data_IF_822558988783
#
_entry.id   IF_822558988783
#
_cell.length_a   1.000
_cell.length_b   1.000
_cell.length_c   1.000
_cell.angle_alpha   90.00
_cell.angle_beta   90.00
_cell.angle_gamma   90.00
#
_symmetry.space_group_name_H-M   'P 1'
#
loop_
_entity.id
_entity.type
_entity.pdbx_description
1 polymer ?
#
# COMPACT_ATOMS: atom_id res chain seq x y z
N UNK A 1 -14.89 -9.10 63.50
CA UNK A 1 -13.97 -9.91 62.74
C UNK A 1 -13.22 -8.76 62.12
N UNK A 2 -12.24 -7.80 62.65
CA UNK A 2 -10.86 -8.12 62.40
C UNK A 2 -10.46 -8.41 61.41
N UNK A 3 -9.27 -7.20 60.25
CA UNK A 3 -8.05 -6.58 61.28
C UNK A 3 -7.91 -6.17 59.80
N UNK A 4 -7.24 -4.99 60.31
CA UNK A 4 -6.00 -4.23 59.51
C UNK A 4 -4.57 -5.06 59.12
N UNK A 5 -4.14 -4.85 58.09
CA UNK A 5 -2.59 -4.76 58.07
C UNK A 5 -2.19 -3.53 57.20
N UNK A 6 -0.57 -3.52 57.88
CA UNK A 6 -0.36 -2.02 57.32
C UNK A 6 1.40 -2.52 57.33
N UNK A 7 1.88 -1.94 56.36
CA UNK A 7 3.38 -1.54 56.07
C UNK A 7 4.91 -2.62 56.47
N UNK A 8 5.79 -2.14 55.99
CA UNK A 8 7.18 -2.23 56.50
C UNK A 8 7.52 -3.49 55.84
N UNK A 9 8.59 -3.65 54.72
CA UNK A 9 10.42 -2.93 54.94
C UNK A 9 10.85 -3.84 55.87
N UNK A 10 12.13 -3.94 55.05
CA UNK A 10 13.79 -4.70 56.17
C UNK A 10 13.74 -5.87 56.32
N UNK A 11 14.77 -6.64 55.61
CA UNK A 11 16.30 -6.76 55.62
C UNK A 11 17.18 -7.81 55.45
N UNK A 12 18.54 -7.73 54.47
CA UNK A 12 19.28 -8.22 54.97
C UNK A 12 19.76 -9.77 55.49
N UNK A 13 20.49 -10.56 55.31
CA UNK A 13 22.04 -10.71 55.36
C UNK A 13 22.77 -12.21 55.28
N UNK A 14 23.53 -12.04 54.71
CA UNK A 14 24.78 -12.60 55.55
C UNK A 14 25.89 -12.52 53.95
N UNK A 15 27.44 -12.11 54.11
CA UNK A 15 28.36 -12.21 54.78
C UNK A 15 29.60 -13.46 54.48
N UNK A 16 30.70 -13.07 53.58
CA UNK A 16 31.79 -12.56 54.46
C UNK A 16 32.94 -12.06 53.50
N UNK A 17 33.26 -11.14 53.99
CA UNK A 17 34.13 -10.64 54.68
C UNK A 17 35.76 -11.00 54.78
N UNK A 18 36.74 -10.28 54.21
CA UNK A 18 37.83 -9.88 55.21
C UNK A 18 38.67 -8.92 54.86
N UNK A 19 38.44 -7.48 55.11
CA UNK A 19 39.54 -6.64 56.22
C UNK A 19 41.03 -7.12 56.56
N UNK A 20 41.49 -5.84 56.46
CA UNK A 20 41.85 -4.51 57.16
C UNK A 20 42.39 -3.39 56.65
N UNK A 21 42.11 -1.85 55.75
CA UNK A 21 42.59 -1.08 57.13
C UNK A 21 44.28 -0.39 56.67
N UNK A 22 44.64 0.65 56.76
CA UNK A 22 44.58 1.62 57.18
C UNK A 22 46.15 2.72 57.09
N UNK A 23 45.95 3.87 56.09
CA UNK A 23 46.33 5.28 56.95
C UNK A 23 46.36 5.76 55.78
N UNK A 24 46.58 7.18 55.98
CA UNK A 24 46.90 8.38 55.25
C UNK A 24 48.49 8.89 55.98
N UNK A 25 48.88 9.58 54.34
CA UNK A 25 50.26 10.37 54.48
C UNK A 25 50.11 11.41 53.30
N UNK A 26 50.40 12.43 53.67
CA UNK A 26 50.45 13.54 52.62
C UNK A 26 52.25 13.05 52.70
N UNK A 27 52.74 13.17 51.45
CA UNK A 27 54.19 13.19 51.31
C UNK A 27 54.41 13.93 50.37
N UNK A 28 55.03 14.92 50.30
CA UNK A 28 55.86 16.51 49.50
C UNK A 28 56.65 14.49 48.42
N UNK A 29 57.19 14.99 47.38
CA UNK A 29 57.87 14.34 46.65
C UNK A 29 58.25 15.45 45.68
N UNK A 30 59.70 15.31 46.04
CA UNK A 30 60.47 16.78 45.23
C UNK A 30 60.89 16.29 43.78
N UNK A 31 60.96 17.20 43.28
CA UNK A 31 61.33 16.86 41.39
C UNK A 31 62.51 16.22 41.53
N UNK A 32 62.87 14.84 40.84
CA UNK A 32 63.86 14.79 39.89
C UNK A 32 63.50 13.50 39.24
N UNK A 33 63.23 13.34 37.76
CA UNK A 33 62.80 12.79 36.53
C UNK A 33 64.14 12.15 36.44
N UNK A 34 64.46 10.93 36.71
CA UNK A 34 65.78 10.13 36.11
C UNK A 34 65.41 9.17 35.77
N UNK A 35 64.58 9.20 34.79
CA UNK A 35 64.14 8.07 34.07
C UNK A 35 64.25 8.13 32.24
N UNK A 36 64.95 7.58 31.80
CA UNK A 36 65.32 7.16 30.40
C UNK A 36 64.77 6.24 29.48
N UNK A 37 64.35 6.87 28.22
CA UNK A 37 63.35 5.64 27.24
C UNK A 37 64.63 4.26 27.34
N UNK A 38 63.81 3.12 27.26
CA UNK A 38 64.08 1.89 26.90
C UNK A 38 65.35 1.86 26.14
N UNK A 39 67.11 1.37 26.37
CA UNK A 39 67.73 1.40 25.17
C UNK A 39 68.91 2.68 26.10
N UNK A 40 68.44 3.15 26.53
CA UNK A 40 69.29 4.36 27.46
C UNK A 40 69.71 4.26 28.78
N UNK A 41 70.50 4.52 29.27
CA UNK A 41 70.85 4.43 30.62
C UNK A 41 71.24 6.01 31.34
N UNK A 42 70.92 6.10 32.08
CA UNK A 42 70.97 7.94 32.68
C UNK A 42 72.11 7.73 33.57
N UNK A 43 73.21 8.40 32.93
CA UNK A 43 74.86 8.75 33.43
C UNK A 43 74.76 9.99 34.56
N UNK A 44 75.06 9.70 35.34
CA UNK A 44 74.74 10.81 36.43
C UNK A 44 75.67 12.08 36.48
N UNK A 45 77.44 11.92 35.93
CA UNK A 45 78.13 12.49 35.79
C UNK A 45 77.96 13.46 34.27
N UNK A 46 77.00 13.21 33.88
CA UNK A 46 76.90 14.25 32.53
C UNK A 46 75.32 14.67 32.31
N UNK A 47 74.70 14.24 33.17
CA UNK A 47 72.70 14.64 33.41
C UNK A 47 72.26 14.57 32.27
N UNK A 48 72.71 13.46 31.57
CA UNK A 48 72.11 12.89 30.45
C UNK A 48 71.88 11.42 30.01
N UNK A 49 70.66 10.84 29.29
CA UNK A 49 70.88 9.51 28.80
C UNK A 49 71.89 8.81 27.64
N UNK A 50 72.63 7.94 28.07
CA UNK A 50 73.17 7.16 27.52
C UNK A 50 73.20 6.32 26.59
N UNK A 51 73.61 6.37 25.31
CA UNK A 51 73.11 4.69 24.62
C UNK A 51 73.55 3.80 25.89
N UNK A 52 72.81 2.46 25.87
CA UNK A 52 73.32 1.26 26.45
C UNK A 52 73.79 0.61 24.78
N UNK A 53 74.88 0.05 24.99
CA UNK A 53 75.79 -0.51 24.50
C UNK A 53 75.39 -2.45 24.29
N UNK A 54 73.97 -2.66 24.16
CA UNK A 54 73.82 -3.95 24.01
C UNK A 54 74.22 -5.24 23.33
N UNK A 55 75.11 -5.30 22.48
CA UNK A 55 75.75 -5.73 21.92
C UNK A 55 77.17 -6.79 23.45
N UNK A 56 77.33 -6.18 24.10
CA UNK A 56 78.01 -5.76 24.93
C UNK A 56 77.46 -6.21 26.61
N UNK A 57 76.12 -5.71 26.94
CA UNK A 57 75.11 -5.93 27.98
C UNK A 57 74.63 -7.40 28.03
N UNK A 58 74.13 -7.68 26.74
CA UNK A 58 73.04 -8.88 26.32
C UNK A 58 74.16 -9.99 25.73
N UNK A 59 73.91 -11.41 26.95
CA UNK A 59 75.17 -12.21 26.13
C UNK A 59 74.17 -13.02 25.00
N UNK A 60 75.00 -12.95 23.90
CA UNK A 60 74.26 -13.82 22.66
C UNK A 60 73.04 -12.67 22.05
N UNK A 61 73.46 -11.40 21.97
CA UNK A 61 72.17 -10.72 21.59
C UNK A 61 71.60 -11.14 20.39
N UNK A 62 72.20 -11.49 19.21
CA UNK A 62 72.28 -11.96 17.86
C UNK A 62 71.55 -13.47 17.72
N UNK A 63 71.23 -14.31 17.41
CA UNK A 63 71.25 -15.58 17.39
C UNK A 63 71.58 -15.84 15.96
N UNK A 64 72.49 -17.29 16.13
CA UNK A 64 72.52 -17.72 14.39
C UNK A 64 73.99 -17.54 13.72
N UNK A 65 74.51 -17.17 12.80
CA UNK A 65 75.57 -16.71 12.02
C UNK A 65 75.83 -15.03 12.07
N UNK A 66 75.25 -14.59 12.68
CA UNK A 66 74.57 -12.93 13.10
C UNK A 66 75.45 -11.98 14.01
N UNK A 67 76.36 -11.35 13.13
CA UNK A 67 77.17 -10.44 14.18
C UNK A 67 76.32 -9.00 14.82
N UNK A 68 76.51 -8.55 15.92
CA UNK A 68 75.88 -7.55 16.89
C UNK A 68 76.56 -6.54 16.33
N UNK A 69 76.08 -5.58 16.05
CA UNK A 69 76.39 -3.86 15.85
C UNK A 69 75.68 -2.88 16.83
N UNK A 70 76.46 -1.84 17.26
CA UNK A 70 75.76 -1.21 18.26
C UNK A 70 75.06 0.10 17.36
N UNK A 71 74.19 0.49 17.58
CA UNK A 71 73.23 1.86 17.25
C UNK A 71 72.71 2.31 18.10
N UNK A 72 71.93 3.44 17.97
CA UNK A 72 71.48 4.69 18.84
C UNK A 72 69.80 4.03 19.06
N UNK A 73 70.17 3.65 20.66
CA UNK A 73 68.10 3.21 20.99
C UNK A 73 68.20 1.34 21.00
N UNK A 74 69.19 1.00 20.38
CA UNK A 74 69.04 -0.51 20.21
C UNK A 74 70.57 -1.30 19.34
N UNK A 75 70.30 -2.26 19.06
CA UNK A 75 71.19 -3.25 18.47
C UNK A 75 70.90 -3.66 17.28
N UNK A 76 71.51 -3.94 15.75
CA UNK A 76 71.58 -4.35 14.67
C UNK A 76 72.19 -6.05 14.87
N UNK A 77 71.43 -6.46 14.22
CA UNK A 77 72.05 -8.18 13.98
C UNK A 77 72.25 -8.27 12.66
N UNK A 78 73.28 -8.08 11.29
CA UNK A 78 73.60 -8.61 10.34
C UNK A 78 74.80 -10.33 9.63
N UNK A 79 74.68 -10.66 8.99
CA UNK A 79 75.25 -12.14 8.70
C UNK A 79 76.67 -11.52 8.01
N UNK A 80 77.30 -12.25 8.73
CA UNK A 80 78.88 -12.32 9.28
C UNK A 80 79.49 -11.67 6.89
N UNK A 81 78.74 -12.01 6.14
CA UNK A 81 79.08 -12.03 5.01
C UNK A 81 78.72 -10.48 3.98
N UNK A 82 78.33 -9.66 4.65
CA UNK A 82 77.60 -8.36 4.62
C UNK A 82 79.47 -7.42 4.54
N UNK A 83 79.57 -6.73 3.11
CA UNK A 83 80.50 -6.27 3.27
C UNK A 83 79.98 -4.67 2.67
N UNK A 84 80.67 -3.62 3.63
CA UNK A 84 79.76 -2.24 3.02
C UNK A 84 80.87 -1.89 2.45
N UNK A 85 80.93 -1.23 1.06
CA UNK A 85 81.53 -0.60 0.39
C UNK A 85 81.91 0.73 0.46
N UNK A 86 83.05 1.24 0.64
CA UNK A 86 83.50 2.70 0.54
C UNK A 86 83.43 3.41 -0.76
N UNK A 87 82.66 5.03 -0.25
CA UNK A 87 81.99 5.32 -1.65
C UNK A 87 83.44 6.45 -1.48
N UNK A 88 83.90 6.57 -3.24
CA UNK A 88 85.13 7.15 -3.41
C UNK A 88 85.57 8.50 -3.12
N UNK A 89 86.62 8.61 -2.41
CA UNK A 89 87.53 10.35 -2.34
C UNK A 89 87.00 11.40 -3.24
N UNK A 90 86.18 13.03 -3.00
CA UNK A 90 86.11 13.78 -3.83
C UNK A 90 87.75 14.73 -3.83
N UNK A 91 87.63 14.92 -5.00
CA UNK A 91 89.13 15.59 -5.43
C UNK A 91 89.37 16.94 -4.54
N UNK A 92 90.56 17.67 -4.31
CA UNK A 92 90.54 18.84 -3.72
C UNK A 92 90.80 19.75 -4.20
N UNK A 93 89.84 20.75 -4.60
CA UNK A 93 90.30 21.69 -5.25
C UNK A 93 89.70 23.09 -3.93
N UNK A 94 90.28 24.56 -4.04
CA UNK A 94 90.28 25.12 -3.29
C UNK A 94 89.81 26.40 -2.39
N UNK A 95 89.75 26.00 -1.46
CA UNK A 95 89.09 27.26 -0.78
C UNK A 95 88.27 28.43 -1.12
N UNK A 96 86.84 28.34 -0.07
CA UNK A 96 86.23 28.77 0.50
C UNK A 96 85.60 28.81 2.15
N UNK A 97 85.13 30.31 2.36
CA UNK A 97 85.75 30.57 3.81
C UNK A 97 85.20 29.36 4.79
N UNK A 98 86.03 29.46 6.35
CA UNK A 98 85.35 29.06 7.24
C UNK A 98 84.01 29.43 7.83
N UNK A 99 83.33 28.50 7.54
CA UNK A 99 81.98 28.80 8.00
C UNK A 99 81.80 28.24 9.29
N UNK A 100 82.00 29.19 10.59
CA UNK A 100 81.60 28.74 12.16
C UNK A 100 80.35 27.67 12.27
N UNK A 101 79.14 27.36 11.47
CA UNK A 101 78.20 26.81 11.55
C UNK A 101 78.17 25.14 10.89
N UNK A 102 77.31 24.25 12.14
CA UNK A 102 77.52 22.70 11.22
C UNK A 102 76.83 23.15 10.07
N UNK A 103 77.17 21.40 9.42
CA UNK A 103 76.25 21.43 8.04
C UNK A 103 74.80 21.52 7.85
N UNK A 104 74.72 21.89 7.10
CA UNK A 104 73.19 22.75 6.73
C UNK A 104 72.80 24.32 7.45
N UNK A 105 73.61 24.76 7.62
CA UNK A 105 73.49 25.87 8.46
C UNK A 105 74.42 26.74 7.85
N UNK A 106 73.73 28.12 7.81
CA UNK A 106 74.92 29.07 7.32
C UNK A 106 74.80 30.38 8.61
N UNK A 107 76.02 30.82 8.71
CA UNK A 107 76.73 31.93 9.52
C UNK A 107 75.61 33.77 9.65
N UNK A 108 74.74 33.55 10.52
CA UNK A 108 74.24 35.22 10.69
C UNK A 108 74.63 35.42 12.18
N UNK A 109 75.78 36.44 11.75
CA UNK A 109 76.35 37.15 12.80
C UNK A 109 77.17 35.89 14.39
N UNK A 110 76.44 36.22 15.48
CA UNK A 110 76.89 34.68 16.08
C UNK A 110 76.13 34.46 16.88
N UNK A 111 75.32 33.75 15.18
CA UNK A 111 74.21 32.51 15.35
C UNK A 111 74.34 31.84 13.98
N UNK A 112 73.84 30.60 14.11
CA UNK A 112 74.22 30.02 13.53
C UNK A 112 72.11 29.85 12.57
N UNK A 113 71.88 29.95 11.40
CA UNK A 113 70.39 29.86 10.35
C UNK A 113 70.51 28.61 9.93
N UNK A 114 69.41 27.99 9.88
CA UNK A 114 69.17 26.85 9.45
C UNK A 114 68.97 27.45 7.55
N UNK A 115 70.07 27.03 7.04
CA UNK A 115 69.50 26.55 5.47
C UNK A 115 68.27 25.89 4.97
N UNK A 116 67.85 26.49 4.11
CA UNK A 116 66.58 26.57 3.60
C UNK A 116 66.88 26.01 2.27
N UNK A 117 67.43 24.74 2.21
CA UNK A 117 67.56 24.23 0.59
C UNK A 117 66.27 24.23 -0.08
N UNK A 118 65.18 24.24 0.23
CA UNK A 118 63.49 24.23 -0.66
C UNK A 118 63.79 25.68 -1.25
N UNK A 119 64.28 26.81 -0.25
CA UNK A 119 63.90 28.13 -0.94
C UNK A 119 64.91 28.46 -1.76
N UNK A 120 66.00 27.67 -1.45
CA UNK A 120 67.35 28.15 -2.12
C UNK A 120 67.33 27.05 -3.78
N UNK A 121 66.05 25.95 -3.69
CA UNK A 121 66.68 24.97 -5.11
C UNK A 121 67.61 23.91 -5.32
N UNK A 122 68.57 24.41 -3.53
CA UNK A 122 69.74 23.53 -3.50
C UNK A 122 69.23 21.90 -3.04
N UNK A 123 68.06 20.70 -3.52
CA UNK A 123 68.07 19.76 -3.02
C UNK A 123 67.72 18.97 -4.44
N UNK A 124 68.41 17.59 -4.15
CA UNK A 124 67.92 16.67 -5.20
C UNK A 124 66.43 16.04 -5.24
N UNK A 125 65.71 16.49 -4.46
CA UNK A 125 63.97 16.21 -4.90
C UNK A 125 63.67 15.77 -6.23
N UNK A 126 63.02 14.97 -6.80
CA UNK A 126 62.35 14.95 -7.90
C UNK A 126 60.94 15.96 -8.30
N UNK A 127 61.06 15.93 -9.59
CA UNK A 127 59.63 16.90 -9.59
C UNK A 127 58.26 16.45 -9.51
N UNK A 128 58.02 15.81 -8.87
CA UNK A 128 57.45 14.73 -8.02
C UNK A 128 56.93 14.96 -7.17
N UNK A 129 58.32 15.32 -6.22
CA UNK A 129 58.02 15.39 -4.41
C UNK A 129 58.38 16.67 -4.36
N UNK A 130 57.89 16.85 -3.02
CA UNK A 130 57.56 18.42 -2.39
C UNK A 130 58.74 17.95 -1.80
N UNK A 131 59.63 19.06 -1.62
CA UNK A 131 60.95 19.29 -0.35
C UNK A 131 60.26 20.10 0.78
N UNK A 132 60.57 19.35 1.63
CA UNK A 132 60.41 20.13 3.63
C UNK A 132 61.99 20.23 3.98
N UNK A 133 61.84 21.18 3.92
CA UNK A 133 62.94 21.93 4.86
C UNK A 133 63.35 21.36 6.27
N UNK A 134 63.91 21.22 6.91
CA UNK A 134 64.31 20.16 8.13
C UNK A 134 65.51 20.86 8.83
N UNK A 135 65.55 21.06 10.12
CA UNK A 135 66.77 21.96 10.91
C UNK A 135 67.71 21.46 10.69
N UNK A 136 68.92 21.32 9.64
CA UNK A 136 70.10 21.19 9.32
C UNK A 136 70.04 20.62 7.98
N UNK A 137 69.19 19.99 7.15
CA UNK A 137 68.79 19.26 6.22
C UNK A 137 67.57 19.74 5.67
N UNK A 138 67.47 18.66 4.75
CA UNK A 138 65.48 18.49 3.60
C UNK A 138 65.47 17.28 3.63
N UNK A 139 63.87 17.07 3.33
CA UNK A 139 63.48 15.99 3.15
C UNK A 139 62.49 15.60 1.86
N UNK A 140 62.70 14.93 1.20
CA UNK A 140 61.95 15.14 -0.14
C UNK A 140 60.72 14.20 0.03
N UNK A 141 59.03 14.68 0.12
CA UNK A 141 58.21 13.57 0.30
C UNK A 141 56.82 13.72 -0.79
N UNK A 142 56.29 12.65 -0.65
CA UNK A 142 55.45 12.94 -1.99
C UNK A 142 54.26 13.77 -1.94
N UNK A 143 53.56 14.37 -2.19
CA UNK A 143 52.37 14.98 -2.05
C UNK A 143 51.16 14.10 -1.26
N UNK A 144 50.33 14.29 -0.79
CA UNK A 144 48.92 14.14 0.15
C UNK A 144 48.38 13.48 -1.03
N UNK A 145 48.03 11.99 -0.99
CA UNK A 145 47.82 11.22 -2.18
C UNK A 145 48.32 10.06 -3.32
N UNK A 146 49.95 10.47 -2.64
CA UNK A 146 50.47 9.83 -3.32
C UNK A 146 51.64 9.11 -2.50
N UNK A 147 51.56 7.88 -2.88
CA UNK A 147 52.61 7.17 -2.47
C UNK A 147 54.30 6.59 -3.14
N UNK A 148 55.67 6.77 -2.46
CA UNK A 148 56.58 6.49 -3.03
C UNK A 148 57.13 5.31 -3.60
N UNK A 149 56.80 5.37 -4.77
CA UNK A 149 57.74 3.88 -5.66
C UNK A 149 58.66 4.25 -6.15
N UNK A 150 59.84 3.47 -5.69
CA UNK A 150 61.31 4.33 -5.79
C UNK A 150 62.07 5.66 -6.14
N UNK A 151 61.67 6.36 -6.88
CA UNK A 151 62.32 7.83 -7.00
C UNK A 151 60.88 8.25 -7.50
N UNK A 152 59.72 7.85 -7.86
CA UNK A 152 58.68 8.47 -7.94
C UNK A 152 57.69 8.78 -7.46
N UNK A 153 57.05 9.67 -7.43
CA UNK A 153 55.58 9.38 -6.45
C UNK A 153 54.19 9.23 -7.66
N UNK A 154 53.58 8.03 -6.90
CA UNK A 154 52.40 7.28 -7.99
C UNK A 154 51.09 7.39 -7.13
N UNK A 155 49.83 8.14 -7.56
CA UNK A 155 48.52 8.39 -7.08
C UNK A 155 48.29 7.25 -5.91
N UNK A 156 47.73 6.96 -5.15
CA UNK A 156 47.38 5.92 -4.29
C UNK A 156 45.99 5.61 -4.61
N UNK A 157 45.81 4.34 -5.51
CA UNK A 157 44.64 4.17 -5.71
C UNK A 157 43.41 3.78 -4.54
N UNK A 158 42.81 4.89 -3.98
CA UNK A 158 42.14 4.79 -2.88
C UNK A 158 40.73 3.78 -3.25
N UNK A 159 40.21 3.86 -4.52
CA UNK A 159 39.24 2.90 -5.18
C UNK A 159 39.63 1.67 -4.71
N UNK A 160 40.61 0.95 -4.27
CA UNK A 160 41.04 -0.72 -3.93
C UNK A 160 40.73 -1.25 -2.72
N UNK A 161 39.92 0.13 -1.67
CA UNK A 161 39.73 0.01 -0.57
C UNK A 161 37.99 -0.30 0.24
N UNK A 162 36.90 0.30 -1.41
CA UNK A 162 35.89 0.32 -1.40
C UNK A 162 35.48 1.58 -0.64
N UNK A 163 36.01 2.75 -0.43
CA UNK A 163 35.80 3.99 0.36
C UNK A 163 34.42 4.87 0.07
N UNK A 164 33.53 3.94 -1.36
CA UNK A 164 32.71 4.89 -1.78
C UNK A 164 31.45 3.65 -1.50
N UNK A 165 30.45 4.09 -1.22
CA UNK A 165 29.17 2.93 -1.11
C UNK A 165 28.84 2.73 -2.65
N UNK A 166 28.46 3.27 -4.02
CA UNK A 166 28.09 3.12 -5.34
C UNK A 166 29.55 3.42 -6.31
N UNK A 167 29.87 3.56 -6.60
CA UNK A 167 30.67 3.99 -7.80
C UNK A 167 32.04 4.77 -7.43
N UNK A 168 32.91 4.21 -7.00
CA UNK A 168 34.20 4.92 -6.99
C UNK A 168 35.15 5.09 -8.15
N UNK A 169 35.87 6.90 -8.32
CA UNK A 169 36.51 7.29 -9.46
C UNK A 169 37.89 7.76 -8.80
N UNK A 170 38.86 6.93 -9.26
CA UNK A 170 40.38 7.32 -8.36
C UNK A 170 40.65 8.88 -9.62
N UNK A 171 41.06 9.88 -9.02
CA UNK A 171 41.75 10.95 -9.66
C UNK A 171 42.72 11.15 -8.60
N UNK A 172 44.32 12.07 -9.70
CA UNK A 172 44.75 12.42 -9.14
C UNK A 172 45.68 13.17 -7.94
N UNK A 173 45.56 12.98 -6.85
CA UNK A 173 45.36 12.59 -5.51
C UNK A 173 44.50 12.78 -4.33
N UNK A 174 43.49 11.94 -5.14
CA UNK A 174 42.17 11.54 -4.16
C UNK A 174 41.68 10.46 -5.06
N UNK A 175 40.01 10.76 -4.53
CA UNK A 175 39.23 9.85 -5.20
C UNK A 175 37.95 10.62 -5.32
N UNK A 176 37.04 10.44 -6.34
CA UNK A 176 35.25 10.94 -5.79
C UNK A 176 34.67 9.68 -6.29
N UNK A 177 33.41 10.19 -5.30
CA UNK A 177 31.98 8.63 -5.42
C UNK A 177 31.00 9.30 -6.41
N UNK A 178 30.76 8.29 -6.70
CA UNK A 178 29.47 8.65 -7.41
C UNK A 178 28.54 7.46 -7.14
N UNK A 179 27.17 8.38 -7.55
CA UNK A 179 26.32 7.38 -6.84
C UNK A 179 24.99 7.14 -8.37
N UNK A 180 24.91 6.02 -8.08
CA UNK A 180 23.82 5.14 -8.89
C UNK A 180 22.41 6.48 -9.29
N UNK A 181 21.91 6.33 -10.42
CA UNK A 181 20.52 7.06 -10.74
C UNK A 181 19.79 6.78 -9.60
N UNK A 182 18.93 7.93 -9.75
CA UNK A 182 17.83 7.91 -8.07
C UNK A 182 18.40 7.72 -6.68
N UNK A 183 20.02 8.39 -6.80
CA UNK A 183 20.66 8.46 -5.75
C UNK A 183 21.40 9.83 -5.81
N UNK A 184 21.58 10.62 -4.58
CA UNK A 184 22.57 11.75 -4.42
C UNK A 184 23.46 11.55 -3.56
N UNK A 185 25.07 12.16 -3.58
CA UNK A 185 25.90 12.22 -2.69
C UNK A 185 25.48 12.59 -1.04
N UNK A 186 25.74 11.86 -0.40
CA UNK A 186 25.70 12.61 1.03
C UNK A 186 26.74 13.54 1.58
N UNK A 187 26.76 14.43 2.48
CA UNK A 187 27.78 15.61 2.99
C UNK A 187 28.72 14.66 3.87
N UNK A 188 29.20 13.30 3.55
CA UNK A 188 30.42 13.09 3.71
C UNK A 188 31.17 12.74 2.25
N UNK A 189 30.88 12.80 1.08
CA UNK A 189 31.26 12.26 0.14
C UNK A 189 31.46 11.00 -0.38
N UNK A 190 31.06 10.07 0.27
CA UNK A 190 31.14 8.66 0.65
C UNK A 190 29.88 8.12 0.33
N UNK A 191 28.75 8.15 1.29
CA UNK A 191 27.61 7.77 1.21
C UNK A 191 26.33 8.01 0.03
N UNK A 192 25.68 7.01 -0.09
CA UNK A 192 24.78 7.56 -0.97
C UNK A 192 23.34 7.72 -0.96
N UNK A 193 22.58 8.44 -0.78
CA UNK A 193 21.20 8.79 0.30
C UNK A 193 20.11 9.00 -1.38
N UNK A 194 19.00 7.85 -0.91
CA UNK A 194 17.81 8.06 -1.92
C UNK A 194 17.72 9.31 -2.17
N UNK A 195 16.93 9.24 -3.31
CA UNK A 195 16.55 10.87 -4.07
C UNK A 195 15.08 10.35 -3.86
N UNK A 196 14.13 11.06 -3.27
CA UNK A 196 12.65 11.09 -2.98
C UNK A 196 11.83 11.81 -4.09
N UNK A 197 11.78 10.76 -5.25
CA UNK A 197 11.39 11.93 -6.50
C UNK A 197 10.03 12.28 -6.12
N UNK A 198 8.98 11.33 -5.04
CA UNK A 198 7.16 12.17 -4.71
C UNK A 198 7.46 13.74 -4.06
N UNK A 199 8.95 13.76 -3.25
CA UNK A 199 9.44 15.16 -2.84
C UNK A 199 9.42 16.32 -4.00
N UNK A 200 10.03 15.41 -5.21
CA UNK A 200 10.50 16.69 -6.03
C UNK A 200 9.59 16.71 -7.47
N UNK A 201 8.42 16.45 -7.20
CA UNK A 201 7.67 16.33 -7.96
C UNK A 201 7.18 15.62 -8.91
N UNK A 202 7.06 14.03 -8.64
CA UNK A 202 6.93 12.67 -9.80
C UNK A 202 5.73 13.32 -10.21
N UNK A 203 6.02 12.67 -11.48
CA UNK A 203 4.51 13.09 -12.82
C UNK A 203 3.58 12.14 -12.60
N UNK A 204 3.35 11.33 -10.90
CA UNK A 204 2.53 10.10 -10.78
C UNK A 204 1.04 10.98 -10.83
N UNK A 205 -0.03 10.84 -11.47
CA UNK A 205 -1.31 11.78 -11.55
C UNK A 205 -2.23 11.62 -10.40
N UNK A 206 -2.01 10.68 -9.34
CA UNK A 206 -2.70 10.14 -8.15
C UNK A 206 -1.77 10.00 -7.05
N UNK A 207 -1.19 8.77 -6.48
CA UNK A 207 -0.40 8.75 -5.79
C UNK A 207 1.21 8.22 -5.82
N UNK A 208 1.99 8.68 -5.35
CA UNK A 208 3.12 8.44 -5.25
C UNK A 208 3.85 7.80 -3.99
N UNK A 209 4.55 6.77 -4.37
CA UNK A 209 5.51 6.20 -2.87
C UNK A 209 7.10 6.01 -3.50
N UNK A 210 7.95 6.86 -2.77
CA UNK A 210 9.08 6.56 -2.98
C UNK A 210 9.30 5.22 -2.73
N UNK A 211 10.72 4.41 -3.27
CA UNK A 211 11.40 3.67 -3.14
C UNK A 211 12.99 3.20 -3.17
N UNK A 212 13.49 2.31 -2.55
CA UNK A 212 15.02 2.42 -2.90
C UNK A 212 15.61 2.68 -4.33
N UNK A 213 15.87 3.84 -4.58
CA UNK A 213 16.41 4.03 -6.26
C UNK A 213 15.26 4.29 -7.06
N UNK A 214 14.57 4.35 -6.83
CA UNK A 214 13.21 4.53 -7.74
C UNK A 214 11.84 5.33 -6.97
N UNK A 215 11.03 5.55 -7.60
CA UNK A 215 9.29 5.36 -7.80
C UNK A 215 8.48 4.61 -8.24
N UNK A 216 7.15 4.21 -7.80
CA UNK A 216 6.24 4.23 -8.08
C UNK A 216 4.55 5.13 -7.76
N UNK A 217 3.88 4.91 -9.04
CA UNK A 217 3.22 5.71 -8.88
C UNK A 217 1.42 4.65 -8.60
N UNK A 218 0.48 5.06 -8.09
CA UNK A 218 -0.69 3.53 -7.56
C UNK A 218 -1.91 4.96 -7.57
N UNK A 219 -2.73 4.12 -7.99
CA UNK A 219 -4.12 4.88 -8.16
C UNK A 219 -5.10 4.59 -6.79
N UNK A 220 -5.90 5.71 -6.80
CA UNK A 220 -7.32 5.25 -5.89
C UNK A 220 -8.02 4.33 -6.37
N UNK A 221 -8.80 4.18 -5.49
CA UNK A 221 -10.30 2.87 -6.05
C UNK A 221 -10.87 3.37 -6.92
N UNK A 222 -10.97 2.46 -7.96
CA UNK A 222 -11.87 2.82 -8.85
C UNK A 222 -10.89 3.60 -10.47
N UNK A 223 -9.70 3.12 -10.53
CA UNK A 223 -8.90 3.47 -11.58
C UNK A 223 -7.87 2.14 -11.05
N UNK A 224 -7.28 2.56 -13.15
CA UNK A 224 -5.87 1.60 -13.40
C UNK A 224 -4.97 2.87 -13.85
N UNK A 225 -3.62 1.81 -13.31
CA UNK A 225 -2.89 2.62 -13.72
C UNK A 225 -2.32 2.53 -15.14
N UNK A 226 -1.62 3.73 -15.96
CA UNK A 226 -2.20 3.51 -17.41
C UNK A 226 -0.72 2.45 -17.60
N UNK A 227 -0.73 2.53 -19.02
CA UNK A 227 0.69 1.97 -19.34
C UNK A 227 2.19 2.83 -19.80
N UNK A 228 2.16 3.79 -19.14
CA UNK A 228 3.19 4.67 -19.16
C UNK A 228 3.53 4.50 -17.53
N UNK A 229 2.71 4.30 -16.62
CA UNK A 229 3.29 3.83 -15.22
C UNK A 229 3.25 5.19 -14.44
N UNK A 230 2.10 6.53 -15.01
CA UNK A 230 1.80 7.54 -13.99
C UNK A 230 0.97 7.87 -14.03
N UNK A 231 0.12 7.83 -15.43
CA UNK A 231 -1.67 8.38 -15.44
C UNK A 231 -2.38 6.72 -14.98
N UNK A 232 -3.24 7.92 -14.16
CA UNK A 232 -4.59 7.06 -13.55
C UNK A 232 -5.89 6.95 -14.62
N UNK A 233 -6.08 6.11 -15.02
CA UNK A 233 -7.25 6.00 -16.30
C UNK A 233 -8.38 5.40 -15.83
N UNK A 234 -9.48 6.04 -15.41
CA UNK A 234 -11.17 5.74 -14.89
C UNK A 234 -11.78 4.27 -15.25
N UNK A 235 -11.65 3.32 -14.46
CA UNK A 235 -11.90 2.14 -14.73
C UNK A 235 -13.96 2.12 -15.55
N UNK A 236 -14.11 2.43 -16.46
CA UNK A 236 -15.22 1.82 -16.99
C UNK A 236 -15.98 0.36 -16.35
N UNK A 237 -16.46 0.80 -15.15
CA UNK A 237 -17.25 -0.67 -14.52
C UNK A 237 -18.55 -1.31 -15.60
N UNK A 238 -19.36 -0.10 -16.50
CA UNK A 238 -20.65 -0.45 -17.27
C UNK A 238 -19.89 -1.27 -18.29
N UNK A 239 -18.75 -0.64 -18.82
CA UNK A 239 -17.93 -1.50 -20.39
C UNK A 239 -17.63 -3.07 -19.82
N UNK A 240 -17.15 -3.51 -18.57
CA UNK A 240 -16.74 -4.72 -18.05
C UNK A 240 -18.42 -5.56 -17.62
N UNK A 241 -19.48 -5.19 -17.11
CA UNK A 241 -20.57 -6.06 -17.40
C UNK A 241 -21.92 -5.37 -17.35
N UNK A 242 -22.77 -5.76 -18.23
CA UNK A 242 -24.23 -5.55 -18.44
C UNK A 242 -25.31 -5.53 -17.19
N UNK A 243 -24.45 -6.57 -16.52
CA UNK A 243 -25.27 -7.08 -15.64
C UNK A 243 -24.96 -6.34 -14.15
N UNK A 244 -24.18 -5.37 -14.25
CA UNK A 244 -23.87 -4.38 -12.85
C UNK A 244 -25.37 -3.46 -12.72
N UNK A 245 -26.02 -3.50 -13.15
CA UNK A 245 -27.13 -2.66 -12.61
C UNK A 245 -28.85 -3.27 -13.01
N UNK A 246 -29.65 -3.22 -12.26
CA UNK A 246 -30.77 -3.63 -12.82
C UNK A 246 -31.72 -3.24 -14.24
N UNK A 247 -30.70 -1.91 -14.26
CA UNK A 247 -31.70 -1.07 -15.64
C UNK A 247 -30.39 -0.34 -16.34
N UNK A 248 -29.48 0.70 -15.82
CA UNK A 248 -29.20 1.50 -16.73
C UNK A 248 -27.58 1.68 -15.64
N UNK A 249 -26.45 1.16 -16.34
CA UNK A 249 -25.18 1.98 -15.65
C UNK A 249 -25.04 3.00 -16.30
N UNK A 250 -23.92 4.02 -15.22
CA UNK A 250 -23.81 5.15 -16.00
C UNK A 250 -22.21 5.54 -15.15
N UNK A 251 -21.29 5.08 -16.25
CA UNK A 251 -19.56 5.72 -15.43
C UNK A 251 -19.56 6.62 -15.01
N UNK A 252 -18.80 7.05 -14.01
CA UNK A 252 -18.33 8.19 -13.34
C UNK A 252 -16.78 7.96 -12.66
N UNK A 253 -16.13 9.44 -12.72
CA UNK A 253 -15.16 9.21 -12.24
C UNK A 253 -14.57 8.43 -10.83
N UNK A 254 -14.14 7.03 -10.50
CA UNK A 254 -13.85 6.44 -9.47
C UNK A 254 -14.63 5.44 -9.15
N UNK A 255 -15.83 5.47 -9.94
CA UNK A 255 -17.44 4.58 -9.39
C UNK A 255 -17.88 4.91 -10.68
N UNK A 256 -19.18 3.91 -10.03
CA UNK A 256 -20.21 4.13 -11.03
C UNK A 256 -21.98 4.46 -10.38
N UNK A 257 -22.50 4.79 -11.03
CA UNK A 257 -24.01 4.82 -10.32
C UNK A 257 -25.16 3.77 -11.26
N UNK A 258 -25.89 3.36 -10.48
CA UNK A 258 -27.12 2.89 -10.95
C UNK A 258 -28.30 3.58 -11.04
N UNK A 259 -29.06 3.81 -12.57
CA UNK A 259 -30.27 5.17 -12.24
C UNK A 259 -31.38 4.06 -12.59
N UNK A 260 -32.29 4.41 -12.07
CA UNK A 260 -33.65 3.75 -12.22
C UNK A 260 -34.66 3.93 -13.75
N UNK A 261 -35.11 3.63 -14.06
CA UNK A 261 -36.23 4.13 -15.05
C UNK A 261 -37.68 5.01 -14.25
N UNK A 262 -37.76 6.09 -14.93
CA UNK A 262 -39.11 6.59 -14.47
C UNK A 262 -40.38 5.68 -13.93
N UNK A 263 -40.99 5.95 -12.56
CA UNK A 263 -41.80 5.21 -11.83
C UNK A 263 -41.19 4.66 -10.80
N UNK A 264 -39.93 4.41 -11.17
CA UNK A 264 -38.86 3.71 -10.12
C UNK A 264 -38.10 4.55 -9.44
N UNK A 265 -37.69 3.84 -8.06
CA UNK A 265 -36.33 4.27 -7.04
C UNK A 265 -35.46 3.35 -6.73
N UNK A 266 -34.47 3.94 -6.91
CA UNK A 266 -32.98 3.25 -6.40
C UNK A 266 -33.11 2.01 -5.12
N UNK A 267 -33.51 1.15 -4.97
CA UNK A 267 -33.09 -0.17 -3.89
C UNK A 267 -31.88 -0.22 -3.69
N UNK A 268 -31.41 0.15 -2.91
CA UNK A 268 -29.73 -0.08 -2.63
C UNK A 268 -29.13 0.35 -3.48
N UNK A 269 -27.67 0.17 -4.04
CA UNK A 269 -26.66 0.30 -4.88
C UNK A 269 -27.23 0.27 -6.43
N UNK A 270 -28.04 -1.29 -6.55
CA UNK A 270 -28.03 -1.49 -8.41
C UNK A 270 -29.17 -2.12 -8.42
N UNK A 271 -30.37 -1.86 -7.31
CA UNK A 271 -31.35 -2.63 -7.86
C UNK A 271 -32.54 -1.32 -8.07
N UNK A 272 -33.46 -1.38 -8.48
CA UNK A 272 -34.65 -0.37 -8.68
C UNK A 272 -36.04 -0.90 -8.14
N UNK A 273 -36.57 -0.34 -7.79
CA UNK A 273 -38.24 -0.50 -7.35
C UNK A 273 -39.26 0.56 -7.68
N UNK A 274 -40.04 -0.31 -7.78
CA UNK A 274 -41.20 0.27 -8.33
C UNK A 274 -41.80 1.59 -7.16
N UNK A 275 -42.30 2.75 -7.48
CA UNK A 275 -42.87 3.83 -6.86
C UNK A 275 -44.16 3.22 -6.40
N UNK A 276 -44.47 3.31 -5.20
CA UNK A 276 -45.89 2.43 -5.07
C UNK A 276 -46.60 4.45 -4.73
N UNK A 277 -47.41 4.85 -5.52
CA UNK A 277 -47.56 6.14 -5.46
C UNK A 277 -49.23 6.25 -5.01
N UNK A 278 -49.54 5.17 -4.93
CA UNK A 278 -51.01 5.09 -3.75
C UNK A 278 -50.41 5.13 -2.62
N UNK A 279 -49.35 4.51 -2.05
CA UNK A 279 -49.02 4.34 -1.08
C UNK A 279 -47.95 5.86 -0.27
N UNK A 280 -47.61 6.65 -1.65
CA UNK A 280 -46.82 7.66 -1.16
C UNK A 280 -48.05 8.97 -1.38
N UNK A 281 -48.84 8.87 -2.15
CA UNK A 281 -50.45 9.90 -2.20
C UNK A 281 -49.57 10.59 -3.27
N UNK A 282 -49.00 10.46 -4.09
CA UNK A 282 -48.54 11.30 -5.09
C UNK A 282 -49.52 11.01 -6.50
N UNK A 283 -50.42 9.81 -6.15
CA UNK A 283 -51.12 9.69 -7.32
C UNK A 283 -52.46 11.05 -7.68
N UNK A 284 -52.42 11.18 -8.95
CA UNK A 284 -53.72 12.37 -8.96
C UNK A 284 -55.27 11.49 -9.58
N UNK A 285 -55.87 10.49 -8.55
CA UNK A 285 -57.02 10.05 -8.70
C UNK A 285 -58.22 10.72 -8.03
N UNK A 286 -58.89 10.71 -8.45
CA UNK A 286 -60.26 11.91 -7.80
C UNK A 286 -60.80 10.72 -6.74
N UNK A 287 -61.33 11.36 -5.63
CA UNK A 287 -62.53 11.08 -4.85
C UNK A 287 -63.40 9.96 -4.80
N UNK A 288 -63.83 10.03 -6.15
CA UNK A 288 -64.56 9.30 -7.44
C UNK A 288 -63.61 7.91 -7.64
N UNK A 289 -62.87 7.76 -7.15
CA UNK A 289 -61.71 6.72 -7.83
C UNK A 289 -60.96 6.16 -6.70
N UNK A 290 -60.78 4.79 -6.92
CA UNK A 290 -59.48 4.18 -6.13
C UNK A 290 -57.86 3.65 -6.64
N UNK A 291 -57.05 3.87 -6.07
CA UNK A 291 -55.96 3.49 -6.70
C UNK A 291 -55.24 2.39 -6.74
N UNK A 292 -54.75 1.52 -8.00
CA UNK A 292 -54.16 0.61 -8.04
C UNK A 292 -52.62 0.90 -8.51
N UNK A 293 -51.89 0.10 -7.58
CA UNK A 293 -50.20 0.67 -8.24
C UNK A 293 -50.19 -0.46 -9.35
N UNK A 294 -49.31 0.34 -10.06
CA UNK A 294 -48.81 -0.87 -10.90
C UNK A 294 -47.05 -0.63 -11.69
N UNK A 295 -46.52 -1.97 -12.44
CA UNK A 295 -45.11 -1.35 -12.58
C UNK A 295 -44.96 -0.16 -13.43
N UNK A 296 -44.29 1.11 -12.47
CA UNK A 296 -43.71 2.20 -13.21
C UNK A 296 -44.99 3.11 -13.16
N UNK A 297 -46.04 2.98 -12.57
CA UNK A 297 -46.86 3.75 -12.32
C UNK A 297 -47.89 3.35 -11.83
N UNK A 298 -49.29 4.51 -11.80
CA UNK A 298 -50.44 3.97 -10.47
C UNK A 298 -51.51 4.04 -12.01
N UNK A 299 -52.77 3.39 -11.58
CA UNK A 299 -53.89 3.42 -12.70
C UNK A 299 -55.39 4.19 -11.79
N UNK A 300 -55.69 4.87 -11.60
CA UNK A 300 -56.91 5.45 -11.24
C UNK A 300 -58.57 4.28 -11.78
N UNK A 301 -58.57 4.20 -11.10
CA UNK A 301 -60.15 3.06 -11.55
C UNK A 301 -61.52 3.59 -10.51
N UNK A 302 -62.14 3.73 -10.85
CA UNK A 302 -63.56 4.22 -10.66
C UNK A 302 -64.43 3.59 -9.45
N UNK A 303 -64.58 3.63 -8.22
CA UNK A 303 -64.99 3.34 -7.60
C UNK A 303 -66.16 2.16 -7.77
N UNK A 304 -67.39 2.81 -8.31
CA UNK A 304 -68.02 1.94 -8.75
C UNK A 304 -67.37 1.84 -10.12
N UNK A 305 -67.27 0.11 -10.35
CA UNK A 305 -66.95 -1.04 -11.42
C UNK A 305 -67.58 -1.31 -12.05
N UNK A 306 -69.06 -1.76 -11.60
CA UNK A 306 -70.48 -2.48 -12.43
C UNK A 306 -71.08 -2.02 -13.43
N UNK A 307 -71.60 -2.71 -14.60
CA UNK A 307 -72.10 -2.45 -15.97
C UNK A 307 -73.50 -3.12 -15.29
N UNK A 308 -74.31 -2.40 -16.06
CA UNK A 308 -75.57 -3.02 -16.13
C UNK A 308 -75.74 -4.53 -16.88
N UNK A 309 -76.46 -5.31 -16.71
CA UNK A 309 -77.38 -5.59 -15.10
C UNK A 309 -77.02 -5.50 -13.55
N UNK A 310 -75.35 -5.71 -13.69
CA UNK A 310 -74.96 -5.64 -12.06
C UNK A 310 -75.00 -4.74 -11.34
N UNK A 311 -75.23 -4.78 -10.05
CA UNK A 311 -75.01 -3.77 -9.30
C UNK A 311 -73.71 -4.06 -8.43
N UNK A 312 -73.45 -3.01 -7.88
CA UNK A 312 -71.79 -2.70 -7.06
C UNK A 312 -72.91 -3.06 -5.13
N UNK A 313 -72.34 -4.18 -4.45
CA UNK A 313 -72.35 -5.16 -3.18
C UNK A 313 -71.44 -4.48 -2.34
N UNK A 314 -69.96 -4.52 -3.28
CA UNK A 314 -68.64 -4.19 -2.19
C UNK A 314 -68.21 -2.95 -3.22
N UNK A 315 -66.66 -2.76 -2.75
CA UNK A 315 -65.57 -1.92 -3.83
C UNK A 315 -65.49 -2.66 -4.95
N UNK A 316 -65.31 -3.90 -5.15
CA UNK A 316 -64.80 -5.08 -6.02
C UNK A 316 -65.72 -6.06 -6.50
N UNK A 317 -66.94 -5.98 -5.59
CA UNK A 317 -67.89 -6.76 -6.49
C UNK A 317 -68.79 -6.52 -6.46
N UNK A 318 -69.63 -7.10 -7.47
CA UNK A 318 -70.51 -6.67 -8.54
C UNK A 318 -72.06 -7.90 -8.30
N UNK A 319 -72.57 -8.09 -8.19
CA UNK A 319 -73.51 -9.05 -8.27
C UNK A 319 -74.55 -8.69 -9.26
N UNK A 320 -75.29 -10.09 -10.25
CA UNK A 320 -76.51 -10.06 -10.99
C UNK A 320 -77.61 -10.31 -10.16
N UNK A 321 -78.88 -9.36 -9.46
CA UNK A 321 -80.08 -9.54 -9.10
C UNK A 321 -80.76 -10.44 -9.85
N UNK A 322 -81.23 -11.79 -9.19
CA UNK A 322 -81.96 -12.62 -9.41
C UNK A 322 -83.52 -11.65 -10.20
N UNK A 323 -83.80 -10.92 -9.95
CA UNK A 323 -84.96 -10.00 -10.64
C UNK A 323 -85.31 -9.42 -11.38
N UNK A 324 -83.58 -8.99 -12.22
CA UNK A 324 -83.53 -8.57 -13.55
C UNK A 324 -83.39 -10.09 -14.53
N UNK A 325 -83.92 -9.94 -15.69
CA UNK A 325 -84.16 -11.17 -16.37
C UNK A 325 -82.94 -11.28 -17.03
N UNK A 326 -82.46 -9.91 -17.61
CA UNK A 326 -80.91 -10.09 -18.10
C UNK A 326 -79.82 -10.80 -17.46
N UNK A 327 -80.04 -10.81 -15.76
CA UNK A 327 -78.97 -11.86 -15.53
C UNK A 327 -79.30 -13.29 -15.67
N UNK A 328 -80.22 -13.96 -16.42
CA UNK A 328 -80.56 -15.47 -16.25
C UNK A 328 -79.34 -16.27 -16.67
N UNK A 329 -78.52 -15.67 -17.64
CA UNK A 329 -77.51 -16.55 -18.25
C UNK A 329 -75.83 -15.46 -17.74
N UNK A 330 -75.58 -14.75 -17.24
CA UNK A 330 -74.93 -14.12 -16.77
C UNK A 330 -74.51 -14.56 -15.09
N UNK A 331 -73.05 -14.53 -14.96
CA UNK A 331 -72.19 -15.23 -14.37
C UNK A 331 -73.08 -14.01 -12.55
N UNK A 332 -73.65 -14.72 -12.00
CA UNK A 332 -74.13 -14.38 -10.25
C UNK A 332 -73.44 -13.18 -9.84
N UNK A 333 -71.93 -13.14 -9.95
CA UNK A 333 -71.28 -12.22 -9.52
C UNK A 333 -69.69 -12.22 -10.40
N UNK A 334 -69.48 -10.82 -9.98
CA UNK A 334 -68.48 -10.73 -10.90
C UNK A 334 -67.43 -9.90 -9.86
N UNK A 335 -65.68 -10.57 -9.61
CA UNK A 335 -65.16 -9.82 -8.48
C UNK A 335 -64.15 -9.38 -9.50
N UNK A 336 -63.24 -7.56 -8.86
CA UNK A 336 -62.94 -7.42 -9.87
C UNK A 336 -61.47 -7.13 -9.26
N UNK A 337 -60.13 -7.68 -9.56
CA UNK A 337 -58.91 -7.62 -9.21
C UNK A 337 -58.14 -6.90 -10.33
N UNK A 338 -56.59 -6.89 -9.87
CA UNK A 338 -55.28 -5.98 -10.60
C UNK A 338 -54.27 -6.78 -9.75
N UNK A 339 -53.48 -6.76 -11.15
CA UNK A 339 -52.59 -7.00 -10.69
C UNK A 339 -51.21 -6.54 -11.49
N UNK A 340 -50.06 -6.59 -11.23
CA UNK A 340 -49.38 -6.22 -12.23
C UNK A 340 -47.78 -7.37 -12.42
N UNK A 341 -47.21 -7.83 -13.38
CA UNK A 341 -46.05 -8.73 -13.40
C UNK A 341 -44.72 -8.31 -14.53
N UNK A 342 -43.97 -8.50 -14.50
CA UNK A 342 -42.81 -7.76 -14.66
C UNK A 342 -42.51 -8.62 -16.59
N UNK A 343 -42.04 -7.63 -17.36
CA UNK A 343 -41.72 -8.39 -19.07
C UNK A 343 -41.03 -9.75 -18.94
N UNK A 344 -40.79 -10.04 -19.66
CA UNK A 344 -40.67 -11.38 -20.54
C UNK A 344 -39.89 -12.13 -18.80
N UNK A 345 -41.12 -12.23 -18.15
CA UNK A 345 -41.25 -13.61 -16.64
C UNK A 345 -40.45 -14.86 -17.44
N UNK A 346 -40.19 -15.53 -16.39
CA UNK A 346 -40.16 -16.60 -16.48
C UNK A 346 -41.31 -17.85 -16.63
N UNK A 347 -41.17 -18.64 -17.73
CA UNK A 347 -42.49 -19.57 -18.33
C UNK A 347 -41.88 -21.04 -18.13
N UNK A 348 -42.92 -22.00 -17.89
CA UNK A 348 -43.95 -21.63 -16.95
C UNK A 348 -44.17 -20.78 -15.88
N UNK A 349 -44.80 -19.69 -15.69
CA UNK A 349 -45.08 -19.06 -14.04
C UNK A 349 -46.61 -19.10 -13.46
N UNK A 350 -46.58 -19.71 -12.36
CA UNK A 350 -47.94 -19.40 -11.63
C UNK A 350 -47.88 -18.32 -11.59
N UNK A 351 -48.90 -16.90 -11.88
CA UNK A 351 -49.24 -15.81 -11.69
C UNK A 351 -50.61 -15.60 -10.46
N UNK A 352 -51.38 -16.45 -10.51
CA UNK A 352 -52.28 -16.17 -9.74
C UNK A 352 -53.06 -17.25 -9.27
N UNK A 353 -53.64 -17.41 -7.62
CA UNK A 353 -53.92 -18.84 -7.19
C UNK A 353 -55.80 -18.21 -6.98
N UNK A 354 -56.67 -19.16 -7.99
CA UNK A 354 -57.88 -18.71 -7.72
C UNK A 354 -58.54 -19.40 -6.75
N UNK A 355 -59.08 -19.30 -5.62
CA UNK A 355 -60.07 -19.77 -4.36
C UNK A 355 -61.48 -19.40 -4.64
N UNK A 356 -61.93 -20.74 -4.50
CA UNK A 356 -63.57 -20.57 -4.17
C UNK A 356 -63.66 -20.26 -2.92
N UNK A 357 -65.00 -19.12 -2.99
CA UNK A 357 -65.42 -18.28 -1.51
C UNK A 357 -66.36 -19.27 -1.23
N UNK A 358 -66.98 -20.37 -1.42
CA UNK A 358 -68.06 -21.17 -0.83
C UNK A 358 -68.07 -23.02 -1.05
N UNK A 359 -67.62 -23.48 0.02
CA UNK A 359 -67.69 -24.87 -0.25
C UNK A 359 -69.10 -25.75 0.23
N UNK A 360 -69.70 -25.69 -0.39
CA UNK A 360 -70.98 -26.42 -0.38
C UNK A 360 -70.56 -28.48 -0.48
N UNK A 361 -70.61 -29.12 0.62
CA UNK A 361 -70.55 -30.43 0.55
C UNK A 361 -71.18 -30.52 -0.71
N UNK A 362 -70.45 -31.49 -1.13
CA UNK A 362 -70.76 -32.32 -2.63
C UNK A 362 -70.65 -31.51 -3.85
N UNK A 363 -70.44 -30.42 -3.66
CA UNK A 363 -70.48 -29.25 -5.06
C UNK A 363 -68.85 -29.74 -5.83
N UNK A 364 -68.80 -29.43 -7.06
CA UNK A 364 -67.81 -29.89 -7.84
C UNK A 364 -67.50 -28.34 -8.06
N UNK A 365 -66.38 -27.51 -8.55
CA UNK A 365 -65.69 -26.23 -9.07
C UNK A 365 -65.01 -27.08 -10.23
N UNK A 366 -65.77 -26.26 -11.23
CA UNK A 366 -64.46 -26.23 -12.43
C UNK A 366 -64.31 -24.92 -12.84
N UNK A 367 -62.79 -24.48 -13.22
CA UNK A 367 -62.38 -23.17 -13.72
C UNK A 367 -61.70 -22.92 -14.78
N UNK A 368 -62.20 -22.06 -15.56
CA UNK A 368 -62.11 -21.91 -17.10
C UNK A 368 -61.28 -20.19 -17.36
N UNK A 369 -61.08 -19.84 -18.24
CA UNK A 369 -60.98 -18.30 -18.91
C UNK A 369 -62.10 -18.43 -19.73
N UNK A 370 -62.92 -17.59 -19.77
CA UNK A 370 -64.19 -17.14 -20.32
C UNK A 370 -63.59 -16.15 -21.91
N UNK A 371 -63.03 -14.96 -21.73
CA UNK A 371 -62.61 -14.37 -22.33
C UNK A 371 -61.17 -13.62 -21.77
N UNK A 372 -60.05 -13.06 -22.37
CA UNK A 372 -59.18 -11.85 -22.53
C UNK A 372 -58.08 -12.58 -23.15
N UNK A 373 -57.87 -14.17 -23.28
CA UNK A 373 -56.64 -14.78 -23.92
C UNK A 373 -56.75 -15.05 -25.17
N UNK A 374 -56.92 -14.47 -26.35
CA UNK A 374 -56.95 -14.36 -27.67
C UNK A 374 -55.90 -14.98 -28.28
N UNK A 375 -54.45 -14.41 -27.44
CA UNK A 375 -53.37 -15.56 -27.66
C UNK A 375 -52.91 -16.76 -27.25
N UNK A 376 -53.48 -17.09 -26.42
CA UNK A 376 -53.14 -18.10 -25.88
C UNK A 376 -51.81 -18.19 -24.51
N UNK A 377 -51.74 -16.49 -23.92
CA UNK A 377 -50.67 -16.31 -22.96
C UNK A 377 -50.56 -17.37 -22.01
N UNK A 378 -52.32 -17.51 -21.71
CA UNK A 378 -52.71 -18.18 -19.80
C UNK A 378 -53.37 -19.40 -20.35
N UNK A 379 -52.86 -20.30 -19.19
CA UNK A 379 -54.18 -21.25 -18.81
C UNK A 379 -54.37 -21.98 -17.63
N UNK A 380 -55.42 -22.42 -17.13
CA UNK A 380 -55.50 -22.71 -15.72
C UNK A 380 -55.29 -24.01 -15.40
N UNK A 381 -54.55 -24.10 -14.46
CA UNK A 381 -54.29 -25.43 -13.61
C UNK A 381 -54.56 -25.95 -12.42
N UNK A 382 -55.42 -26.55 -12.60
CA UNK A 382 -56.75 -27.35 -11.37
C UNK A 382 -55.97 -27.74 -10.45
N UNK A 383 -56.01 -27.11 -9.25
CA UNK A 383 -55.18 -27.45 -7.90
C UNK A 383 -55.99 -29.17 -7.23
N UNK A 384 -57.03 -28.31 -6.98
CA UNK A 384 -58.44 -28.89 -6.36
C UNK A 384 -59.80 -29.00 -6.38
N UNK A 385 -60.68 -29.27 -5.85
CA UNK A 385 -62.06 -29.05 -6.36
C UNK A 385 -62.16 -27.23 -5.67
N UNK A 386 -61.66 -26.87 -4.85
CA UNK A 386 -62.09 -25.49 -4.58
C UNK A 386 -60.79 -23.96 -4.77
N UNK A 387 -60.08 -24.66 -5.49
CA UNK A 387 -58.80 -24.01 -6.29
C UNK A 387 -57.86 -23.95 -7.47
N UNK A 388 -57.76 -23.25 -8.27
CA UNK A 388 -56.82 -23.16 -9.23
C UNK A 388 -56.07 -21.95 -9.62
N UNK A 389 -55.01 -22.52 -10.38
CA UNK A 389 -53.47 -21.36 -10.38
C UNK A 389 -54.15 -20.85 -11.91
N UNK A 390 -54.48 -19.48 -11.95
CA UNK A 390 -53.68 -18.78 -13.43
C UNK A 390 -51.89 -19.39 -13.47
N UNK A 391 -51.61 -19.67 -15.10
CA UNK A 391 -50.17 -19.94 -15.23
C UNK A 391 -49.90 -19.08 -16.54
N UNK A 392 -49.13 -18.40 -16.29
CA UNK A 392 -48.36 -17.94 -17.84
C UNK A 392 -47.71 -19.09 -18.90
N UNK A 393 -48.38 -19.34 -19.96
CA UNK A 393 -47.77 -20.67 -20.48
C UNK A 393 -46.57 -20.36 -21.48
N UNK A 394 -46.41 -18.38 -21.97
CA UNK A 394 -45.46 -17.71 -22.45
C UNK A 394 -44.95 -16.24 -22.41
N UNK A 395 -43.96 -15.91 -22.42
CA UNK A 395 -43.08 -14.99 -21.85
C UNK A 395 -43.53 -14.09 -23.20
N UNK A 396 -44.12 -13.20 -21.95
CA UNK A 396 -44.85 -11.62 -22.49
C UNK A 396 -43.75 -10.54 -22.40
N UNK A 397 -44.33 -9.47 -23.09
CA UNK A 397 -43.23 -8.10 -23.50
C UNK A 397 -43.93 -6.99 -23.13
N UNK A 398 -43.96 -6.38 -22.47
CA UNK A 398 -44.49 -5.56 -22.09
C UNK A 398 -44.53 -3.99 -23.01
N UNK A 399 -44.98 -2.71 -22.70
CA UNK A 399 -46.25 -2.50 -21.71
C UNK A 399 -47.13 -3.16 -22.12
N UNK A 400 -48.20 -3.59 -21.72
CA UNK A 400 -49.57 -4.60 -22.33
C UNK A 400 -50.60 -4.67 -21.27
N UNK A 401 -52.07 -4.87 -21.30
CA UNK A 401 -52.68 -4.46 -20.34
C UNK A 401 -53.74 -5.98 -20.56
N UNK A 402 -53.82 -6.94 -19.97
CA UNK A 402 -54.60 -8.21 -20.11
C UNK A 402 -56.15 -7.90 -19.38
N UNK A 403 -57.25 -7.95 -19.54
CA UNK A 403 -58.35 -8.09 -19.12
C UNK A 403 -59.37 -9.68 -18.97
N UNK A 404 -59.33 -10.52 -18.02
CA UNK A 404 -59.16 -11.78 -17.98
C UNK A 404 -60.37 -11.91 -16.88
N UNK A 405 -61.12 -12.65 -17.86
CA UNK A 405 -62.61 -13.07 -16.92
C UNK A 405 -62.40 -14.89 -16.89
N UNK A 406 -62.11 -14.88 -15.83
CA UNK A 406 -61.99 -16.11 -14.99
C UNK A 406 -63.51 -16.72 -14.10
N UNK A 407 -63.69 -17.69 -14.90
CA UNK A 407 -65.21 -18.22 -14.72
C UNK A 407 -65.09 -19.71 -13.58
N UNK A 408 -65.20 -19.74 -12.50
CA UNK A 408 -66.08 -20.71 -11.85
C UNK A 408 -66.88 -20.76 -12.01
N UNK A 409 -67.06 -22.21 -12.16
CA UNK A 409 -68.88 -22.71 -12.31
C UNK A 409 -68.61 -24.24 -11.02
N UNK A 410 -69.88 -23.79 -10.27
CA UNK A 410 -69.85 -24.62 -9.69
C UNK A 410 -71.41 -25.47 -9.56
N UNK A 411 -71.13 -26.56 -9.19
CA UNK A 411 -72.46 -27.73 -9.84
C UNK A 411 -72.29 -28.80 -8.72
N UNK A 412 -73.88 -28.46 -8.09
CA UNK A 412 -74.31 -29.10 -6.96
C UNK A 412 -75.08 -29.96 -7.26
N UNK A 413 -75.11 -31.79 -7.05
CA UNK A 413 -75.63 -32.77 -7.65
C UNK A 413 -76.88 -32.27 -6.58
N UNK A 414 -76.85 -32.25 -5.42
CA UNK A 414 -77.70 -32.57 -4.56
C UNK A 414 -78.76 -31.16 -4.40
N UNK A 415 -78.39 -30.42 -4.93
CA UNK A 415 -79.45 -28.83 -5.16
C UNK A 415 -80.78 -29.62 -6.37
N UNK A 416 -80.28 -30.79 -7.01
CA UNK A 416 -81.17 -30.71 -8.27
C UNK A 416 -82.77 -31.03 -8.21
N UNK A 417 -83.28 -31.14 -6.76
CA UNK A 417 -84.73 -30.85 -6.62
C UNK A 417 -85.23 -29.42 -6.91
N UNK A 418 -84.63 -28.63 -6.67
CA UNK A 418 -84.91 -27.33 -6.73
C UNK A 418 -84.91 -26.05 -8.23
N UNK A 419 -84.68 -26.95 -9.30
CA UNK A 419 -84.63 -26.34 -10.35
C UNK A 419 -83.07 -25.23 -10.94
N UNK A 420 -82.12 -25.30 -10.08
CA UNK A 420 -80.92 -24.48 -10.10
C UNK A 420 -79.79 -25.14 -9.76
N UNK A 421 -79.67 -25.98 -10.89
CA UNK A 421 -78.29 -27.37 -10.03
C UNK A 421 -76.68 -26.46 -10.03
N UNK A 422 -76.20 -25.18 -11.57
CA UNK A 422 -75.24 -24.95 -11.87
C UNK A 422 -75.39 -23.11 -11.10
N UNK A 423 -74.11 -22.67 -10.61
CA UNK A 423 -74.11 -21.58 -10.50
C UNK A 423 -73.16 -20.84 -10.98
N UNK A 424 -72.58 -19.95 -11.60
CA UNK A 424 -71.41 -19.23 -12.16
C UNK A 424 -71.03 -18.61 -11.77
N UNK A 425 -69.47 -17.48 -11.08
CA UNK A 425 -69.08 -16.41 -10.45
C UNK A 425 -68.08 -16.36 -11.41
N UNK A 426 -67.60 -15.37 -11.74
CA UNK A 426 -66.22 -14.47 -12.92
C UNK A 426 -65.66 -13.97 -11.90
N UNK A 427 -64.24 -14.10 -11.76
CA UNK A 427 -63.29 -13.57 -11.64
C UNK A 427 -62.96 -12.19 -12.80
N UNK A 428 -62.73 -11.20 -13.02
CA UNK A 428 -62.38 -10.19 -13.61
C UNK A 428 -60.94 -9.65 -13.43
N UNK A 429 -60.17 -10.17 -13.32
CA UNK A 429 -58.58 -9.96 -13.47
C UNK A 429 -57.88 -9.33 -14.62
N UNK A 430 -57.87 -7.97 -14.32
CA UNK A 430 -57.09 -6.75 -14.98
C UNK A 430 -55.12 -7.40 -14.53
N UNK A 431 -54.35 -7.82 -15.80
CA UNK A 431 -53.13 -7.82 -15.53
C UNK A 431 -52.47 -6.78 -16.22
N UNK A 432 -51.44 -5.76 -15.80
CA UNK A 432 -50.85 -5.05 -16.30
C UNK A 432 -49.05 -5.86 -16.38
N UNK A 433 -48.50 -6.02 -17.70
CA UNK A 433 -47.13 -5.93 -18.05
C UNK A 433 -46.59 -5.08 -18.07
N UNK A 434 -45.58 -4.91 -16.97
CA UNK A 434 -44.73 -3.99 -16.94
C UNK A 434 -43.67 -3.88 -18.43
N UNK A 435 -43.02 -2.44 -18.45
CA UNK A 435 -42.25 -3.09 -19.55
C UNK A 435 -40.50 -2.89 -19.04
N UNK A 436 -40.44 -3.41 -18.31
CA UNK A 436 -38.65 -3.58 -18.05
C UNK A 436 -39.21 -5.57 -17.31
N UNK A 437 -38.38 -6.18 -16.97
CA UNK A 437 -38.07 -7.47 -16.81
C UNK A 437 -37.95 -7.18 -15.12
N UNK A 438 -37.91 -6.56 -14.29
CA UNK A 438 -36.93 -6.81 -12.77
C UNK A 438 -38.09 -5.82 -12.33
#
# INVERSE_FOLDING_TARGET
>A
MQGACVSVLCVCICLSVLLRSAISQHHTESDTYTECTDGYHWDPQTEHCKDINECETIPDACKGEMKCFNHYGGYLCLPRSASVIPAPEPPITPTEAFNPCPLGYEPHGDSCVDVDECERDEHDCQPSQQCINTLGAFTCQCPDGYRKVGTECIDIDECRYRYCQHRCVNVPGSFSCQCEPGFQLAGNNRSCIDVNECEMGAPCSQRCYNTYGTFLCRCDQGYELGPDGFACNDIDECSYSSYLCQFQCVNEPGKFSCVCPEGYQPLGTRMCQDINECETGEHQCTEAQTCVNIHGRYQCVDNNRCQDPYVQVSENRCVCPVNKPACRDLPFSIVHRYMSITSERSVPSDIFQIQATSVSAGAYNTFRIRSGDENGDFYIRQINNISAMLVLARAVSGPREYTLDLEMVSVNPLASYQGNYQTSSALRLSIYVGPYTF
#
